data_IF_594237993189
#
_entry.id   IF_594237993189
#
_cell.length_a   1.000
_cell.length_b   1.000
_cell.length_c   1.000
_cell.angle_alpha   90.00
_cell.angle_beta   90.00
_cell.angle_gamma   90.00
#
_symmetry.space_group_name_H-M   'P 1'
#
loop_
_entity.id
_entity.type
_entity.pdbx_description
1 polymer ?
#
# COMPACT_ATOMS: atom_id res chain seq x y z
N UNK A 1 13.29 9.05 0.08
CA UNK A 1 12.14 8.29 -1.06
C UNK A 1 12.09 7.48 -0.09
N UNK A 2 10.82 7.21 -0.22
CA UNK A 2 9.28 6.34 0.43
C UNK A 2 9.87 4.57 0.10
N UNK A 3 9.82 4.36 1.42
CA UNK A 3 9.90 2.62 0.95
C UNK A 3 8.87 1.97 -0.11
N UNK A 4 9.07 1.03 0.04
CA UNK A 4 7.89 0.23 -0.93
C UNK A 4 6.85 0.01 0.01
N UNK A 5 7.16 -0.34 1.69
CA UNK A 5 6.05 -0.50 2.34
C UNK A 5 5.16 0.83 2.87
N UNK A 6 5.99 2.08 2.83
CA UNK A 6 4.93 3.07 2.96
C UNK A 6 3.87 3.26 1.60
N UNK A 7 4.64 3.08 0.68
CA UNK A 7 3.59 3.22 -0.47
C UNK A 7 2.43 2.23 -1.05
N UNK A 8 2.72 1.19 -0.38
CA UNK A 8 1.66 0.09 -0.38
C UNK A 8 0.98 0.75 0.31
N UNK A 9 1.12 1.24 1.79
CA UNK A 9 0.23 1.58 2.62
C UNK A 9 -0.80 2.94 2.05
N UNK A 10 -0.12 3.97 1.55
CA UNK A 10 -0.67 5.13 0.69
C UNK A 10 -1.45 4.48 -0.23
N UNK A 11 -1.31 3.66 -0.87
CA UNK A 11 -1.89 3.19 -2.03
C UNK A 11 -3.26 2.16 -1.62
N UNK A 12 -3.36 1.55 -0.25
CA UNK A 12 -4.37 0.97 0.71
C UNK A 12 -5.33 1.79 0.59
N UNK A 13 -4.86 2.99 1.52
CA UNK A 13 -5.33 4.20 2.30
C UNK A 13 -5.84 5.14 0.88
N UNK A 14 -5.45 5.39 -0.11
CA UNK A 14 -6.42 5.43 -1.59
C UNK A 14 -7.48 4.94 -1.82
N UNK A 15 -7.16 3.50 -1.31
CA UNK A 15 -8.47 2.39 -2.17
C UNK A 15 -9.60 2.74 -1.04
N UNK A 16 -8.84 2.56 0.32
CA UNK A 16 -10.32 2.88 0.85
C UNK A 16 -10.87 4.22 0.76
N UNK A 17 -10.64 5.24 0.40
CA UNK A 17 -10.85 6.57 0.56
C UNK A 17 -11.46 6.33 -0.89
N UNK A 18 -11.81 5.54 -2.05
CA UNK A 18 -12.16 5.73 -3.11
C UNK A 18 -13.64 5.02 -2.82
N UNK A 19 -12.88 3.97 -1.78
CA UNK A 19 -14.56 3.31 -1.38
C UNK A 19 -15.52 4.07 -1.01
N UNK A 20 -15.14 4.57 0.13
CA UNK A 20 -15.88 5.86 1.06
C UNK A 20 -16.37 7.09 0.20
N UNK A 21 -15.70 7.16 -1.40
CA UNK A 21 -16.30 8.12 -1.72
C UNK A 21 -17.05 7.93 -2.78
N UNK A 22 -17.35 6.41 -2.90
CA UNK A 22 -18.16 5.69 -3.82
C UNK A 22 -17.83 5.60 -5.69
N UNK A 23 -16.46 5.72 -5.57
CA UNK A 23 -15.54 5.53 -6.80
C UNK A 23 -16.24 4.64 -7.42
N UNK A 24 -15.08 4.05 -8.85
CA UNK A 24 -15.17 2.84 -9.54
C UNK A 24 -14.52 1.79 -9.11
N UNK A 25 -15.55 1.05 -8.58
CA UNK A 25 -15.06 -0.42 -8.10
C UNK A 25 -13.64 -1.11 -8.88
N UNK A 26 -13.50 -0.45 -10.02
CA UNK A 26 -12.36 -1.60 -10.50
C UNK A 26 -11.17 -0.87 -10.33
N UNK A 27 -11.41 0.57 -9.98
CA UNK A 27 -9.94 1.88 -9.54
C UNK A 27 -9.67 1.23 -8.35
N UNK A 28 -10.42 0.63 -7.12
CA UNK A 28 -10.21 0.72 -6.00
C UNK A 28 -9.75 -0.72 -5.98
N UNK A 29 -10.36 -1.91 -6.68
CA UNK A 29 -9.26 -3.25 -6.85
C UNK A 29 -7.98 -2.96 -7.02
N UNK A 30 -7.65 -2.13 -8.28
CA UNK A 30 -6.40 -1.61 -8.89
C UNK A 30 -5.62 -1.08 -7.52
N UNK A 31 -5.67 -0.34 -7.34
CA UNK A 31 -5.58 0.08 -5.97
C UNK A 31 -4.88 -1.03 -5.05
N UNK A 32 -5.49 -1.61 -4.63
CA UNK A 32 -5.66 -2.54 -3.83
C UNK A 32 -5.01 -3.34 -3.90
N UNK A 33 -5.20 -3.94 -5.08
CA UNK A 33 -3.91 -5.44 -5.72
C UNK A 33 -2.66 -4.83 -5.72
N UNK A 34 -2.46 -3.28 -6.10
CA UNK A 34 -1.06 -3.21 -6.39
C UNK A 34 -0.31 -2.77 -5.09
N UNK A 35 -0.83 -2.45 -4.04
CA UNK A 35 -0.23 -2.05 -2.70
C UNK A 35 -0.16 -3.29 -2.32
N UNK A 36 -0.59 -4.84 -2.48
CA UNK A 36 -0.47 -6.38 -2.13
C UNK A 36 0.15 -6.51 -3.12
N UNK A 37 0.51 -6.38 -4.09
CA UNK A 37 1.70 -6.49 -4.78
C UNK A 37 2.89 -5.44 -4.14
N UNK A 38 3.11 -4.70 -4.19
CA UNK A 38 4.17 -3.77 -3.34
C UNK A 38 5.06 -4.46 -1.97
N UNK A 39 3.78 -4.99 -0.48
CA UNK A 39 3.85 -5.78 0.25
C UNK A 39 4.72 -6.46 -0.44
N UNK A 40 4.23 -7.95 -0.98
CA UNK A 40 4.56 -8.85 -1.32
C UNK A 40 6.10 -8.82 -2.12
N UNK A 41 6.77 -8.00 -2.26
CA UNK A 41 7.83 -7.53 -3.56
C UNK A 41 8.67 -7.81 -2.65
N UNK A 42 10.08 -8.90 -2.83
CA UNK A 42 10.80 -9.22 -2.32
C UNK A 42 12.25 -7.83 -2.92
N UNK A 43 11.95 -7.63 -4.02
CA UNK A 43 13.03 -6.69 -4.70
C UNK A 43 13.19 -5.26 -4.30
N UNK A 44 14.03 -4.60 -4.69
CA UNK A 44 14.03 -2.60 -4.34
C UNK A 44 12.85 -2.44 -5.19
N UNK A 45 11.89 -1.54 -5.17
CA UNK A 45 11.25 -0.67 -5.57
C UNK A 45 11.99 0.40 -6.25
N UNK A 46 12.76 0.78 -6.15
CA UNK A 46 13.74 2.01 -6.89
C UNK A 46 14.34 1.18 -8.36
N UNK A 47 14.52 -0.01 -7.99
CA UNK A 47 15.30 -0.27 -9.10
C UNK A 47 14.58 -1.21 -9.58
N UNK A 48 13.21 -1.34 -9.44
CA UNK A 48 12.12 -1.80 -10.47
C UNK A 48 11.55 -1.05 -11.11
N UNK A 49 11.17 -0.22 -10.54
CA UNK A 49 10.97 1.56 -11.43
C UNK A 49 11.72 1.87 -12.65
N UNK A 50 13.31 1.81 -11.96
CA UNK A 50 14.17 2.59 -13.07
C UNK A 50 14.29 1.56 -14.09
N UNK A 51 13.99 0.36 -13.77
CA UNK A 51 14.08 -0.92 -14.73
C UNK A 51 13.05 -1.13 -15.42
N UNK A 52 12.22 -0.36 -15.33
CA UNK A 52 10.77 -0.13 -15.87
C UNK A 52 9.67 -1.60 -15.92
N UNK A 53 10.24 -2.46 -15.30
CA UNK A 53 9.62 -3.99 -14.60
C UNK A 53 8.28 -3.80 -14.26
N UNK A 54 8.09 -2.59 -13.48
CA UNK A 54 7.23 -2.00 -12.46
C UNK A 54 5.10 -2.42 -13.47
N UNK A 55 6.05 -1.63 -14.48
CA UNK A 55 4.48 -1.86 -16.05
C UNK A 55 4.62 -3.45 -16.35
N UNK A 56 5.66 -4.52 -16.18
CA UNK A 56 5.77 -5.16 -16.61
C UNK A 56 4.35 -6.44 -15.39
N UNK A 57 4.60 -5.92 -14.51
CA UNK A 57 3.70 -6.67 -13.30
C UNK A 57 2.39 -6.76 -13.23
N UNK A 58 1.91 -8.28 -13.65
CA UNK A 58 0.13 -8.51 -13.82
C UNK A 58 -0.78 -7.85 -12.62
N UNK A 59 -1.48 -6.63 -12.94
CA UNK A 59 -2.31 -6.26 -11.84
C UNK A 59 -1.78 -4.74 -11.52
N UNK A 60 -0.55 -4.49 -12.34
CA UNK A 60 0.10 -3.06 -11.79
C UNK A 60 0.01 -2.43 -13.38
N UNK A 61 -1.21 -1.67 -13.83
CA UNK A 61 -1.57 -0.77 -14.34
C UNK A 61 -0.68 0.50 -14.96
N UNK A 62 -0.64 0.55 -16.15
CA UNK A 62 0.70 2.04 -16.49
C UNK A 62 0.08 3.52 -15.38
N UNK A 63 -1.45 3.63 -15.24
CA UNK A 63 -1.65 4.62 -13.92
C UNK A 63 -0.98 4.39 -12.81
N UNK A 64 -0.72 3.45 -12.59
CA UNK A 64 -0.78 2.80 -11.01
C UNK A 64 0.87 3.05 -10.88
N UNK A 65 1.43 2.28 -11.90
CA UNK A 65 3.23 2.57 -12.10
C UNK A 65 3.67 4.00 -12.18
N UNK A 66 2.83 5.10 -12.57
CA UNK A 66 2.92 6.36 -13.17
C UNK A 66 2.61 7.37 -11.60
N UNK A 67 1.63 6.72 -10.87
CA UNK A 67 1.41 7.02 -9.36
C UNK A 67 2.00 6.39 -8.49
N UNK A 68 3.19 5.65 -8.86
CA UNK A 68 4.09 5.06 -7.67
C UNK A 68 4.79 5.45 -7.82
N UNK A 69 5.66 5.67 -9.00
CA UNK A 69 6.67 6.44 -9.20
C UNK A 69 7.03 8.12 -9.18
N UNK A 70 5.78 8.26 -9.06
CA UNK A 70 5.48 9.86 -8.16
C UNK A 70 5.72 10.13 -6.38
N UNK A 71 5.44 8.84 -6.41
CA UNK A 71 4.84 9.00 -4.89
C UNK A 71 6.20 8.57 -4.30
N UNK A 72 7.10 7.57 -5.52
CA UNK A 72 8.49 7.38 -4.33
C UNK A 72 9.66 8.42 -4.64
N UNK A 73 9.56 9.57 -5.44
CA UNK A 73 9.98 10.44 -6.26
C UNK A 73 9.57 11.81 -5.24
N UNK A 74 8.31 12.41 -5.31
CA UNK A 74 7.83 13.56 -4.82
C UNK A 74 7.38 13.07 -3.42
N UNK A 75 7.09 12.04 -2.88
CA UNK A 75 6.52 11.93 -1.45
C UNK A 75 5.48 12.26 -1.33
N UNK A 76 4.51 12.74 -2.63
CA UNK A 76 3.29 13.04 -2.14
C UNK A 76 2.53 13.29 -3.66
N UNK A 77 0.98 12.22 -3.48
CA UNK A 77 0.27 12.33 -4.47
C UNK A 77 -0.66 13.51 -4.47
N UNK A 78 -0.94 14.36 -5.69
CA UNK A 78 -1.99 15.40 -5.33
C UNK A 78 -3.31 14.70 -5.51
N UNK A 79 -3.33 13.66 -6.31
CA UNK A 79 -4.96 12.63 -6.07
C UNK A 79 -5.20 12.22 -4.70
N UNK A 80 -4.31 11.79 -3.67
CA UNK A 80 -4.25 11.44 -2.52
C UNK A 80 -4.86 13.14 -1.51
N UNK A 81 -4.24 13.66 -1.93
CA UNK A 81 -4.65 15.03 -1.09
C UNK A 81 -6.00 15.55 -1.76
N UNK A 82 -6.38 15.58 -2.53
CA UNK A 82 -7.61 15.88 -3.31
C UNK A 82 -8.62 14.81 -2.40
N UNK A 83 -8.30 13.73 -2.81
CA UNK A 83 -9.40 12.55 -2.02
C UNK A 83 -9.21 13.16 -0.59
N UNK A 84 -8.03 13.15 0.14
CA UNK A 84 -8.04 13.51 1.56
C UNK A 84 -9.06 14.86 2.05
N UNK A 85 -9.16 15.91 1.26
CA UNK A 85 -9.82 17.11 1.37
C UNK A 85 -11.26 17.02 1.10
N UNK A 86 -11.39 15.90 0.17
CA UNK A 86 -12.72 15.42 -0.09
C UNK A 86 -13.83 14.94 0.87
N UNK A 87 -13.19 13.85 1.94
CA UNK A 87 -13.22 13.57 3.17
C UNK A 87 -13.56 14.51 4.36
N UNK A 88 -14.57 14.16 4.91
CA UNK A 88 -14.73 15.41 5.87
C UNK A 88 -14.24 14.75 7.53
N UNK A 89 -13.77 16.57 7.79
CA UNK A 89 -12.70 15.69 8.97
C UNK A 89 -12.61 14.81 9.95
N UNK A 90 -14.23 14.60 10.28
CA UNK A 90 -14.90 13.76 11.11
C UNK A 90 -15.44 11.95 10.80
N UNK A 91 -15.19 12.35 9.54
CA UNK A 91 -14.81 10.62 8.96
C UNK A 91 -13.35 9.97 9.26
N UNK A 92 -12.20 11.29 8.94
CA UNK A 92 -11.15 10.88 8.79
C UNK A 92 -10.76 10.25 10.74
N UNK A 93 -11.68 11.00 11.47
CA UNK A 93 -10.92 10.84 12.93
C UNK A 93 -11.51 9.65 13.36
N UNK A 94 -12.71 8.79 12.51
CA UNK A 94 -13.17 7.72 13.15
C UNK A 94 -12.48 6.52 12.19
N UNK A 95 -11.58 7.09 11.52
CA UNK A 95 -10.63 5.80 10.35
C UNK A 95 -9.32 5.93 11.19
N UNK A 96 -9.23 7.26 11.92
CA UNK A 96 -7.96 7.29 12.73
C UNK A 96 -8.24 6.37 14.13
N UNK A 97 -9.34 5.68 14.45
CA UNK A 97 -9.23 4.61 15.23
C UNK A 97 -7.93 3.78 15.50
N UNK A 98 -7.11 3.44 16.28
CA UNK A 98 -6.05 3.00 16.29
C UNK A 98 -5.82 1.60 15.96
N UNK A 99 -6.23 1.30 14.91
CA UNK A 99 -6.17 0.13 14.23
C UNK A 99 -5.42 0.19 12.71
N UNK A 100 -5.75 0.98 11.81
CA UNK A 100 -5.50 1.15 10.57
C UNK A 100 -3.79 1.30 10.36
N UNK A 101 -3.19 1.61 11.50
CA UNK A 101 -1.45 1.11 11.45
C UNK A 101 -1.46 -0.01 11.68
N UNK A 102 -2.09 -0.87 11.73
CA UNK A 102 -1.13 -2.82 11.78
C UNK A 102 -2.50 -3.51 10.73
N UNK A 103 -2.53 -3.70 9.61
CA UNK A 103 -3.04 -4.58 9.02
C UNK A 103 -1.50 -5.69 8.89
N UNK A 104 -0.50 -5.54 9.77
CA UNK A 104 0.89 -6.57 10.06
C UNK A 104 -0.19 -7.52 9.59
N UNK A 105 -0.44 -8.73 8.87
CA UNK A 105 -0.34 -9.88 9.39
C UNK A 105 0.02 -10.26 10.06
N UNK A 106 -0.36 -11.00 11.08
CA UNK A 106 0.69 -11.70 12.35
C UNK A 106 0.23 -13.18 11.48
N UNK A 107 1.40 -13.10 11.04
CA UNK A 107 1.35 -14.79 10.30
C UNK A 107 2.68 -15.41 11.46
N UNK A 108 1.54 -16.00 12.29
CA UNK A 108 1.77 -16.51 13.50
C UNK A 108 3.21 -17.30 13.12
N UNK A 109 4.25 -17.44 13.31
CA UNK A 109 5.25 -18.38 13.39
C UNK A 109 5.24 -18.89 13.94
N UNK A 110 4.57 -20.27 14.38
CA UNK A 110 4.73 -21.38 14.62
C UNK A 110 5.56 -22.20 13.94
N UNK A 111 7.05 -22.13 14.61
CA UNK A 111 8.39 -22.52 14.43
C UNK A 111 9.20 -22.81 15.66
N UNK A 112 8.94 -23.40 16.33
CA UNK A 112 9.94 -24.12 17.30
C UNK A 112 11.48 -23.65 17.65
N UNK A 113 11.72 -23.62 19.12
CA UNK A 113 13.08 -24.03 19.41
C UNK A 113 12.95 -25.28 20.22
N UNK A 114 13.64 -26.38 19.75
CA UNK A 114 13.74 -27.55 20.35
C UNK A 114 14.88 -26.72 21.84
N UNK A 115 13.77 -27.79 22.92
CA UNK A 115 14.67 -27.46 24.45
C UNK A 115 15.49 -28.92 24.15
N UNK A 116 16.74 -28.85 23.79
CA UNK A 116 17.79 -29.61 24.12
C UNK A 116 17.89 -29.18 25.36
N UNK A 117 18.29 -30.54 26.79
CA UNK A 117 18.50 -30.20 27.95
C UNK A 117 18.03 -30.06 29.15
N UNK A 118 17.49 -30.96 29.58
CA UNK A 118 17.68 -31.01 30.93
C UNK A 118 17.93 -32.49 31.87
N UNK A 119 18.94 -33.17 32.14
CA UNK A 119 19.34 -34.36 33.34
C UNK A 119 18.62 -35.38 33.25
#
# INVERSE_FOLDING_TARGET
MMEKNDIASVLDEIATFMELTGENPFKIRAYSAGARILENMTEDLGEVIASGKLADIPGLGEALVDKITTLRRDGVLPFHQKLKASIPAGLLEVMQIPGSARRRSARSGRSSPSRISRN
#
